data_IF_589399159546
#
_entry.id   IF_589399159546
#
_cell.length_a   1.000
_cell.length_b   1.000
_cell.length_c   1.000
_cell.angle_alpha   90.00
_cell.angle_beta   90.00
_cell.angle_gamma   90.00
#
_symmetry.space_group_name_H-M   'P 1'
#
loop_
_entity.id
_entity.type
_entity.pdbx_description
1 polymer ?
#
# COMPACT_ATOMS: atom_id res chain seq x y z
N UNK A 1 -18.37 -18.48 16.76
CA UNK A 1 -17.20 -18.81 17.90
C UNK A 1 -17.76 -19.52 18.79
N UNK A 2 -18.79 -20.26 19.33
CA UNK A 2 -19.02 -21.08 20.10
C UNK A 2 -18.88 -22.81 19.95
N UNK A 3 -19.98 -22.61 18.65
CA UNK A 3 -20.36 -23.69 17.55
C UNK A 3 -19.33 -24.56 17.17
N UNK A 4 -17.89 -23.62 16.54
CA UNK A 4 -16.57 -24.51 16.08
C UNK A 4 -15.64 -24.77 17.12
N UNK A 5 -15.85 -24.35 18.19
CA UNK A 5 -14.88 -23.89 19.16
C UNK A 5 -12.91 -23.70 19.15
N UNK A 6 -13.58 -22.64 18.02
CA UNK A 6 -12.09 -21.72 17.76
C UNK A 6 -11.85 -20.56 18.77
N UNK A 7 -10.60 -20.06 19.03
CA UNK A 7 -10.13 -19.13 19.49
C UNK A 7 -9.79 -17.97 18.60
N UNK A 8 -9.80 -16.55 19.04
CA UNK A 8 -10.05 -15.62 18.26
C UNK A 8 -8.77 -15.64 16.99
N UNK A 9 -7.68 -15.97 16.82
CA UNK A 9 -7.22 -16.07 15.78
C UNK A 9 -7.73 -17.15 14.98
N UNK A 10 -7.62 -18.72 15.37
CA UNK A 10 -8.25 -19.79 14.62
C UNK A 10 -9.74 -19.37 14.06
N UNK A 11 -10.63 -18.59 14.46
CA UNK A 11 -11.65 -17.94 14.10
C UNK A 11 -11.77 -16.96 12.66
N UNK A 12 -10.74 -16.07 12.99
CA UNK A 12 -10.22 -14.97 11.71
C UNK A 12 -9.39 -15.70 10.48
N UNK A 13 -9.32 -16.98 10.88
CA UNK A 13 -8.15 -17.77 10.17
C UNK A 13 -9.35 -18.74 9.13
N UNK A 14 -10.31 -19.31 9.54
CA UNK A 14 -11.36 -19.91 9.55
C UNK A 14 -12.66 -18.83 8.72
N UNK A 15 -12.47 -17.48 9.04
CA UNK A 15 -13.10 -16.40 8.15
C UNK A 15 -12.33 -16.36 6.82
N UNK A 16 -11.09 -16.50 6.96
CA UNK A 16 -10.72 -15.95 5.65
C UNK A 16 -10.16 -16.99 4.21
N UNK A 17 -10.03 -18.24 5.34
CA UNK A 17 -10.24 -19.50 4.73
C UNK A 17 -11.61 -19.72 3.62
N UNK A 18 -12.89 -19.49 4.49
CA UNK A 18 -13.96 -19.23 3.81
C UNK A 18 -14.67 -17.98 3.00
N UNK A 19 -13.71 -16.79 3.38
CA UNK A 19 -13.91 -16.15 2.50
C UNK A 19 -12.81 -16.31 0.73
N UNK A 20 -11.83 -17.06 1.13
CA UNK A 20 -11.43 -17.48 -0.41
C UNK A 20 -11.70 -18.75 -0.56
N UNK A 21 -12.68 -19.06 -0.46
CA UNK A 21 -13.50 -20.53 -1.30
C UNK A 21 -14.64 -20.01 -1.37
N UNK A 22 -15.45 -18.57 -1.19
CA UNK A 22 -16.31 -17.81 -1.97
C UNK A 22 -16.57 -16.46 -2.63
N UNK A 23 -14.81 -16.62 -3.10
CA UNK A 23 -14.63 -15.24 -4.00
C UNK A 23 -15.31 -15.35 -5.36
N UNK A 24 -15.35 -16.35 -6.13
CA UNK A 24 -15.96 -16.64 -7.41
C UNK A 24 -17.61 -16.14 -7.26
N UNK A 25 -18.26 -16.50 -6.61
CA UNK A 25 -20.05 -16.79 -5.92
C UNK A 25 -20.39 -15.65 -5.65
N UNK A 26 -19.82 -15.56 -4.10
CA UNK A 26 -20.37 -14.08 -3.50
C UNK A 26 -19.21 -12.56 -3.30
N UNK A 27 -18.17 -12.59 -3.65
CA UNK A 27 -17.41 -11.52 -3.50
C UNK A 27 -18.29 -10.62 -5.04
N UNK A 28 -17.73 -11.80 -6.24
CA UNK A 28 -18.09 -10.94 -7.20
C UNK A 28 -19.39 -10.68 -7.60
N UNK A 29 -21.03 -11.55 -7.08
CA UNK A 29 -21.96 -10.91 -6.92
C UNK A 29 -22.32 -9.40 -6.10
N UNK A 30 -21.29 -8.97 -5.09
CA UNK A 30 -21.25 -8.19 -4.43
C UNK A 30 -20.27 -6.89 -5.18
N UNK A 31 -19.31 -7.38 -5.82
CA UNK A 31 -18.53 -6.40 -7.01
C UNK A 31 -19.37 -5.80 -7.59
N UNK A 32 -20.40 -6.79 -8.36
CA UNK A 32 -20.91 -6.11 -9.55
C UNK A 32 -22.26 -4.56 -9.28
N UNK A 33 -22.14 -4.54 -7.77
CA UNK A 33 -23.54 -3.72 -7.42
C UNK A 33 -22.63 -2.30 -7.36
N UNK A 34 -21.36 -2.59 -7.72
CA UNK A 34 -20.75 -0.98 -7.50
C UNK A 34 -20.30 -0.58 -9.29
N UNK A 35 -20.25 0.72 -9.45
CA UNK A 35 -20.12 0.99 -10.42
C UNK A 35 -18.31 0.96 -10.81
N UNK A 36 -18.00 1.78 -12.56
CA UNK A 36 -16.81 0.98 -12.79
C UNK A 36 -15.90 2.58 -12.38
N UNK A 37 -15.88 3.68 -12.15
CA UNK A 37 -15.80 4.28 -11.33
C UNK A 37 -15.65 4.95 -9.93
N UNK A 38 -16.20 3.59 -9.03
CA UNK A 38 -15.94 3.70 -7.78
C UNK A 38 -14.97 3.19 -7.15
N UNK A 39 -14.47 4.35 -5.52
CA UNK A 39 -13.27 3.94 -4.87
C UNK A 39 -13.56 3.52 -3.94
N UNK A 40 -13.03 2.22 -4.12
CA UNK A 40 -13.05 0.50 -3.11
C UNK A 40 -11.85 0.64 -2.18
N UNK A 41 -12.35 0.57 -0.55
CA UNK A 41 -11.46 0.23 0.26
C UNK A 41 -11.81 -0.98 0.89
N UNK A 42 -10.43 -1.88 1.01
CA UNK A 42 -10.63 -2.94 1.65
C UNK A 42 -10.33 -2.60 2.92
N UNK A 43 -10.76 -2.76 4.05
CA UNK A 43 -10.06 -3.08 5.75
C UNK A 43 -9.44 -3.96 5.67
N UNK A 44 -8.11 -4.49 5.64
CA UNK A 44 -8.10 -5.94 5.96
C UNK A 44 -7.59 -6.44 7.71
N UNK A 45 -7.92 -7.59 8.25
CA UNK A 45 -7.39 -7.99 9.36
C UNK A 45 -5.86 -7.68 10.04
N UNK A 46 -5.56 -6.85 11.17
CA UNK A 46 -3.94 -6.49 11.22
C UNK A 46 -3.16 -7.66 11.81
N UNK A 47 -3.89 -8.70 11.25
CA UNK A 47 -2.73 -10.11 12.32
C UNK A 47 -1.66 -10.31 11.03
N UNK A 48 -0.22 -10.31 11.10
CA UNK A 48 0.75 -10.66 10.21
C UNK A 48 0.67 -12.26 9.80
N UNK A 49 -0.14 -13.10 10.43
CA UNK A 49 -0.43 -14.00 10.26
C UNK A 49 -1.06 -14.56 8.85
N UNK A 50 -2.00 -13.53 8.87
CA UNK A 50 -2.94 -13.83 7.20
C UNK A 50 -1.67 -13.53 5.91
N UNK A 51 -0.74 -12.55 5.89
CA UNK A 51 -0.20 -12.46 5.36
C UNK A 51 0.92 -13.36 5.29
N UNK A 52 1.27 -14.00 5.95
CA UNK A 52 2.42 -14.81 6.22
C UNK A 52 2.31 -16.78 6.30
N UNK A 53 1.35 -17.37 6.24
CA UNK A 53 1.36 -18.47 6.30
C UNK A 53 -0.06 -19.03 5.60
N UNK A 54 -0.75 -17.80 4.85
CA UNK A 54 -2.37 -18.09 4.27
C UNK A 54 -2.38 -17.17 2.86
N UNK A 55 -2.50 -17.99 2.08
CA UNK A 55 -2.38 -16.73 0.49
C UNK A 55 -3.81 -16.61 -0.14
N UNK A 56 -4.63 -16.35 1.14
CA UNK A 56 -6.10 -15.82 0.95
C UNK A 56 -6.29 -14.47 0.80
N UNK A 57 -5.07 -13.66 0.90
CA UNK A 57 -5.43 -12.26 0.78
C UNK A 57 -4.68 -11.69 -0.36
N UNK A 58 -3.50 -12.86 -0.72
CA UNK A 58 -3.06 -12.59 -2.54
C UNK A 58 -3.82 -13.28 -3.51
N UNK A 59 -4.70 -14.51 -3.16
CA UNK A 59 -5.86 -14.79 -4.24
C UNK A 59 -6.72 -13.76 -4.10
N UNK A 60 -7.59 -13.12 -3.30
CA UNK A 60 -8.58 -12.08 -3.38
C UNK A 60 -7.92 -10.66 -4.43
N UNK A 61 -6.76 -10.65 -4.08
CA UNK A 61 -6.07 -9.58 -4.48
C UNK A 61 -6.01 -10.29 -5.83
N UNK A 62 -5.60 -11.42 -6.62
CA UNK A 62 -5.87 -11.39 -8.03
C UNK A 62 -7.27 -11.80 -8.39
N UNK A 63 -8.24 -12.05 -7.91
CA UNK A 63 -9.71 -12.18 -8.15
C UNK A 63 -9.81 -10.83 -8.17
N UNK A 64 -10.06 -9.81 -7.90
CA UNK A 64 -10.25 -8.18 -7.94
C UNK A 64 -9.27 -7.83 -9.17
N UNK A 65 -7.90 -8.36 -9.52
CA UNK A 65 -7.23 -7.75 -11.06
C UNK A 65 -8.02 -8.74 -12.15
N UNK A 66 -8.55 -9.43 -11.87
CA UNK A 66 -9.35 -10.57 -12.90
C UNK A 66 -10.28 -10.51 -13.44
N UNK A 67 -11.02 -9.24 -12.65
CA UNK A 67 -12.27 -8.21 -12.51
C UNK A 67 -11.80 -7.02 -12.81
N UNK A 68 -10.64 -6.71 -13.37
CA UNK A 68 -10.43 -5.34 -14.04
C UNK A 68 -10.13 -4.65 -13.08
N UNK A 69 -10.27 -4.53 -11.78
CA UNK A 69 -9.75 -3.75 -11.24
C UNK A 69 -8.36 -3.34 -10.98
N UNK A 70 -8.39 -2.10 -10.76
CA UNK A 70 -6.92 -1.88 -10.45
C UNK A 70 -6.52 -1.48 -8.64
N UNK A 71 -5.60 -2.78 -8.18
CA UNK A 71 -5.43 -2.76 -7.19
C UNK A 71 -3.79 -2.32 -6.60
N UNK A 72 -3.83 -1.71 -5.56
CA UNK A 72 -2.49 -1.52 -4.77
C UNK A 72 -2.89 -1.93 -2.71
N UNK A 73 -1.57 -1.83 -2.64
CA UNK A 73 -2.11 -2.04 -0.63
C UNK A 73 -1.39 -1.08 0.03
N UNK A 74 -1.90 -0.61 0.66
CA UNK A 74 -1.42 0.60 1.62
C UNK A 74 -1.58 0.05 2.91
N UNK A 75 0.32 0.20 3.02
CA UNK A 75 1.05 -0.45 4.29
C UNK A 75 1.09 0.81 5.58
N UNK A 76 0.38 0.30 6.48
CA UNK A 76 0.66 1.37 7.60
C UNK A 76 1.40 0.65 8.15
N UNK A 77 2.58 2.02 8.71
CA UNK A 77 3.71 1.90 9.93
C UNK A 77 3.21 2.65 10.78
N UNK A 78 3.06 2.53 12.11
CA UNK A 78 3.00 3.19 13.30
C UNK A 78 4.34 4.28 13.83
N UNK A 79 3.92 5.67 13.31
CA UNK A 79 4.76 6.62 13.59
C UNK A 79 5.61 6.41 15.27
N UNK A 80 5.13 5.87 15.96
CA UNK A 80 5.71 5.47 17.57
C UNK A 80 6.86 4.37 17.26
N UNK A 81 6.36 3.18 16.57
CA UNK A 81 7.87 2.24 16.18
C UNK A 81 8.90 2.88 15.73
N UNK A 82 9.21 3.61 15.17
CA UNK A 82 10.26 4.37 14.93
C UNK A 82 10.70 5.17 15.81
N UNK A 83 11.48 4.09 16.92
CA UNK A 83 12.32 5.30 17.61
C UNK A 83 13.97 4.98 17.47
N UNK A 84 14.35 4.10 16.98
CA UNK A 84 16.15 3.84 16.60
C UNK A 84 15.85 3.02 15.17
N UNK A 85 17.38 3.07 14.72
CA UNK A 85 17.41 2.79 12.79
C UNK A 85 16.90 1.17 12.92
N UNK A 86 17.38 0.52 14.26
CA UNK A 86 17.03 -0.90 14.21
C UNK A 86 15.54 -1.16 14.23
N UNK A 87 14.35 -0.24 14.43
CA UNK A 87 12.99 -0.60 14.62
C UNK A 87 12.76 -0.16 12.69
N UNK A 88 13.21 1.05 12.73
CA UNK A 88 13.03 1.68 11.16
C UNK A 88 13.52 0.02 10.30
N UNK A 89 14.40 -0.74 10.06
CA UNK A 89 14.81 -1.77 9.64
C UNK A 89 14.19 -3.01 9.77
N UNK A 90 13.36 -3.29 10.62
CA UNK A 90 12.83 -4.22 11.24
C UNK A 90 11.16 -3.53 10.18
N UNK A 91 10.86 -2.38 10.57
CA UNK A 91 9.35 -2.09 9.46
C UNK A 91 9.81 -1.65 7.91
N UNK A 92 10.93 -1.42 7.71
CA UNK A 92 11.05 -1.43 6.16
C UNK A 92 11.35 -3.33 5.71
N UNK A 93 11.87 -4.68 6.69
CA UNK A 93 11.86 -5.62 6.21
C UNK A 93 10.53 -6.09 6.13
N UNK A 94 9.86 -5.88 7.02
CA UNK A 94 7.75 -6.22 7.31
C UNK A 94 7.36 -5.59 6.17
N UNK A 95 7.23 -4.31 5.67
CA UNK A 95 6.90 -3.58 4.48
C UNK A 95 7.17 -4.44 3.09
N UNK A 96 8.55 -4.73 3.20
CA UNK A 96 8.78 -6.03 1.89
C UNK A 96 8.22 -7.03 1.69
N UNK A 97 8.43 -7.54 3.25
CA UNK A 97 8.02 -8.96 3.31
C UNK A 97 6.56 -9.00 2.96
N UNK A 98 5.60 -7.93 2.97
CA UNK A 98 4.02 -8.31 2.82
C UNK A 98 3.93 -7.50 0.98
N UNK A 99 4.96 -7.21 0.77
CA UNK A 99 4.97 -6.47 -0.92
C UNK A 99 5.19 -8.02 -1.81
N UNK A 100 6.33 -8.73 -1.25
CA UNK A 100 6.46 -10.05 -2.00
C UNK A 100 5.63 -11.25 -1.61
N UNK A 101 4.71 -11.08 -0.62
CA UNK A 101 3.63 -11.73 -0.32
C UNK A 101 2.24 -11.63 -1.29
N UNK A 102 1.82 -10.21 -1.49
CA UNK A 102 0.66 -9.98 -1.92
C UNK A 102 1.11 -9.70 -3.13
N UNK A 103 2.35 -9.21 -3.78
CA UNK A 103 2.56 -9.14 -5.29
C UNK A 103 1.43 -8.36 -5.87
N UNK A 104 1.39 -6.92 -4.66
CA UNK A 104 0.85 -5.85 -5.29
C UNK A 104 1.72 -4.45 -5.23
N UNK A 105 1.44 -3.92 -6.43
CA UNK A 105 2.31 -2.15 -5.63
C UNK A 105 1.81 -2.10 -4.54
N UNK A 106 2.94 -1.29 -3.48
CA UNK A 106 2.45 -0.63 -2.28
C UNK A 106 2.72 0.81 -2.19
N UNK A 107 1.66 1.37 -1.10
CA UNK A 107 1.76 2.54 -0.81
C UNK A 107 2.06 2.20 0.56
N UNK A 108 3.61 2.67 0.78
CA UNK A 108 3.81 2.69 2.33
C UNK A 108 3.86 3.94 3.17
N UNK A 109 3.05 4.30 4.05
CA UNK A 109 2.34 4.84 4.95
C UNK A 109 2.84 4.98 6.45
N UNK A 110 3.46 6.42 6.92
CA UNK A 110 3.91 6.25 8.52
C UNK A 110 2.84 6.86 8.98
N UNK A 111 2.23 6.13 9.76
CA UNK A 111 0.77 6.60 10.48
C UNK A 111 0.78 7.34 12.13
N UNK A 112 0.09 8.09 12.46
CA UNK A 112 0.05 8.81 13.60
C UNK A 112 1.27 9.87 13.59
N UNK A 113 1.61 10.16 12.81
CA UNK A 113 2.38 11.55 12.59
C UNK A 113 2.05 12.69 13.41
N UNK A 114 0.70 13.14 14.12
CA UNK A 114 0.19 13.86 14.63
C UNK A 114 0.73 13.55 16.31
N UNK A 115 1.14 12.20 16.70
CA UNK A 115 1.28 11.77 17.76
C UNK A 115 3.09 11.80 18.34
N UNK A 116 3.42 12.04 16.89
CA UNK A 116 4.97 12.71 16.94
C UNK A 116 5.80 14.00 17.83
N UNK A 117 6.39 13.94 18.98
CA UNK A 117 6.36 15.14 20.07
C UNK A 117 7.85 15.67 19.01
N UNK A 118 8.67 14.97 18.19
CA UNK A 118 9.51 15.79 17.49
C UNK A 118 10.15 15.29 16.46
N UNK A 119 9.89 15.57 15.39
CA UNK A 119 9.65 15.39 14.03
C UNK A 119 11.19 15.35 13.40
N UNK A 120 12.00 15.65 14.16
CA UNK A 120 13.36 15.23 13.57
C UNK A 120 13.86 14.23 14.13
N UNK A 121 12.89 13.42 14.73
CA UNK A 121 13.60 12.37 15.57
C UNK A 121 12.97 11.19 14.11
N UNK A 122 12.55 11.36 13.41
CA UNK A 122 11.92 10.52 12.28
C UNK A 122 11.97 11.80 11.07
N UNK A 123 13.10 12.65 10.74
CA UNK A 123 12.75 12.85 9.57
C UNK A 123 14.30 12.06 8.78
N UNK A 124 15.79 11.76 9.85
CA UNK A 124 16.66 10.59 8.99
C UNK A 124 16.23 10.14 8.69
N UNK A 125 14.76 8.90 8.85
CA UNK A 125 13.98 7.67 8.29
C UNK A 125 12.73 8.19 7.02
N UNK A 126 12.88 9.22 6.76
CA UNK A 126 11.61 9.81 5.47
C UNK A 126 12.34 9.22 4.63
N UNK A 127 13.66 10.55 4.93
CA UNK A 127 14.61 10.60 3.53
C UNK A 127 16.08 9.67 4.21
N UNK A 128 16.31 8.10 4.18
CA UNK A 128 16.68 7.16 4.56
C UNK A 128 18.13 7.14 3.80
N UNK A 129 19.42 7.80 4.42
CA UNK A 129 20.32 7.56 3.03
C UNK A 129 21.26 6.33 3.82
N UNK A 130 21.81 5.89 2.88
CA UNK A 130 22.42 4.33 3.13
C UNK A 130 23.52 4.90 4.50
N UNK A 131 24.58 5.98 4.05
CA UNK A 131 25.27 6.42 5.11
C UNK A 131 24.90 6.62 6.51
N UNK A 132 24.00 7.05 6.88
CA UNK A 132 23.30 7.20 8.03
C UNK A 132 22.88 5.99 8.42
N UNK A 133 22.29 5.01 7.84
CA UNK A 133 21.42 3.96 8.67
C UNK A 133 22.92 3.33 8.82
N UNK A 134 23.55 2.98 7.77
CA UNK A 134 25.15 2.05 8.24
C UNK A 134 25.73 2.44 9.44
N UNK A 135 25.96 4.00 9.74
CA UNK A 135 26.83 4.85 10.81
C UNK A 135 25.67 4.00 12.10
N UNK A 136 24.16 4.44 11.91
CA UNK A 136 23.17 4.30 13.22
C UNK A 136 23.61 2.59 13.75
N UNK A 137 22.89 1.65 12.25
CA UNK A 137 22.92 0.46 12.65
C UNK A 137 24.45 0.06 13.48
N UNK A 138 25.64 0.24 13.03
CA UNK A 138 26.84 -0.18 13.79
C UNK A 138 27.17 0.20 15.28
N UNK A 139 26.45 1.26 15.55
CA UNK A 139 26.89 2.24 16.74
C UNK A 139 26.13 1.39 17.92
N UNK A 140 24.67 0.90 17.53
CA UNK A 140 23.52 0.40 18.04
C UNK A 140 23.30 -1.28 17.74
N UNK A 141 24.43 -1.41 16.90
CA UNK A 141 24.34 -3.40 16.91
C UNK A 141 26.08 -3.68 17.45
N UNK A 142 26.57 -5.14 17.56
CA UNK A 142 27.38 -6.04 18.18
C UNK A 142 28.35 -5.43 17.00
N UNK A 143 29.78 -5.62 17.10
CA UNK A 143 30.82 -5.14 15.49
C UNK A 143 30.68 -7.04 14.86
N UNK A 144 30.17 -7.59 15.47
CA UNK A 144 30.49 -9.29 14.65
C UNK A 144 28.80 -8.89 13.37
N UNK A 145 27.78 -8.13 13.77
CA UNK A 145 26.98 -7.61 12.81
C UNK A 145 27.39 -6.99 11.73
N UNK A 146 28.74 -6.16 11.42
CA UNK A 146 28.91 -5.18 10.76
C UNK A 146 28.47 -5.87 8.73
N UNK A 147 29.39 -7.05 8.36
CA UNK A 147 28.32 -7.70 7.00
C UNK A 147 26.97 -7.32 6.81
N UNK A 148 25.74 -8.02 7.97
CA UNK A 148 24.69 -7.39 7.84
C UNK A 148 24.09 -6.48 8.01
N UNK A 149 24.77 -5.39 8.80
CA UNK A 149 24.35 -4.03 8.78
C UNK A 149 24.35 -3.54 7.20
N UNK A 150 25.63 -3.75 6.63
CA UNK A 150 25.82 -3.22 5.47
C UNK A 150 25.03 -3.51 4.23
N UNK A 151 24.26 -5.12 4.60
CA UNK A 151 23.91 -5.39 3.97
C UNK A 151 22.24 -4.65 3.74
N UNK A 152 21.62 -4.76 4.92
CA UNK A 152 20.42 -3.82 5.37
C UNK A 152 20.42 -2.74 4.83
N UNK A 153 21.63 -1.80 4.86
CA UNK A 153 21.68 -0.57 4.51
C UNK A 153 21.37 -0.59 3.25
N UNK A 154 22.64 -0.97 2.29
CA UNK A 154 22.17 -1.47 1.24
C UNK A 154 21.06 -1.71 0.44
N UNK A 155 20.26 -2.80 1.16
CA UNK A 155 18.87 -3.12 0.83
C UNK A 155 17.72 -1.95 1.22
N UNK A 156 17.80 -0.85 2.18
CA UNK A 156 16.68 0.14 2.03
C UNK A 156 17.42 1.00 1.09
N UNK A 157 18.47 1.56 0.69
CA UNK A 157 18.78 2.39 -0.28
C UNK A 157 18.78 2.37 -1.79
N UNK A 158 19.14 0.87 -1.97
CA UNK A 158 19.03 0.30 -3.35
C UNK A 158 17.46 0.00 -3.82
N UNK A 159 16.84 -0.14 -3.25
CA UNK A 159 14.99 -0.80 -3.89
C UNK A 159 14.55 0.80 -3.38
N UNK A 160 14.87 2.41 -2.77
CA UNK A 160 14.37 2.96 -2.56
C UNK A 160 12.51 2.74 -2.54
N UNK A 161 12.16 1.40 -2.56
CA UNK A 161 10.96 0.79 -2.32
C UNK A 161 10.06 1.31 -1.12
N UNK A 162 11.09 1.47 -0.11
CA UNK A 162 10.27 1.68 1.21
C UNK A 162 10.55 3.35 1.55
N UNK A 163 10.60 3.82 0.95
CA UNK A 163 9.83 5.42 1.03
C UNK A 163 8.65 5.78 1.76
N UNK A 164 8.21 5.85 3.00
CA UNK A 164 7.01 5.89 3.72
C UNK A 164 6.49 7.65 3.70
N UNK A 165 5.64 7.47 3.14
CA UNK A 165 5.01 9.21 3.00
C UNK A 165 4.61 9.17 5.04
N UNK A 166 4.62 10.08 5.04
CA UNK A 166 3.78 10.67 6.71
C UNK A 166 2.66 10.96 6.40
N UNK A 167 1.90 10.21 7.26
CA UNK A 167 0.40 10.71 7.48
C UNK A 167 0.13 11.36 8.91
N UNK A 168 -0.25 13.21 8.81
CA UNK A 168 -0.87 13.52 9.83
C UNK A 168 -2.22 14.40 9.60
N UNK A 169 -3.19 13.63 10.52
CA UNK A 169 -4.25 13.28 10.29
C UNK A 169 -4.98 14.90 10.95
N UNK A 170 -4.05 16.07 11.43
CA UNK A 170 -4.63 17.10 11.48
C UNK A 170 -3.99 18.42 10.66
N UNK A 171 -3.58 17.83 9.49
CA UNK A 171 -2.68 18.18 8.16
C UNK A 171 -4.21 17.98 7.37
N UNK A 172 -5.07 18.75 6.72
CA UNK A 172 -5.45 17.69 5.19
C UNK A 172 -4.70 17.87 4.20
N UNK A 173 -3.68 18.81 3.85
CA UNK A 173 -2.56 18.51 2.57
C UNK A 173 -1.87 17.12 3.03
N UNK A 174 -1.62 16.78 4.39
CA UNK A 174 -0.76 15.45 4.33
C UNK A 174 -1.93 14.35 3.81
N UNK A 175 -3.37 14.28 4.01
CA UNK A 175 -4.25 13.25 3.64
C UNK A 175 -4.26 13.56 2.00
N UNK A 176 -4.40 15.00 1.57
CA UNK A 176 -4.89 14.78 0.06
C UNK A 176 -3.14 14.53 -0.76
N UNK A 177 -1.97 14.24 0.01
CA UNK A 177 -0.81 13.77 -0.48
C UNK A 177 -0.82 12.35 -0.58
N UNK A 178 -1.12 11.43 0.30
CA UNK A 178 -1.51 10.46 0.58
C UNK A 178 -2.35 9.83 -0.67
N UNK A 179 -3.33 10.27 -0.79
CA UNK A 179 -4.49 10.06 -1.59
C UNK A 179 -4.26 10.46 -2.65
N UNK A 180 -3.33 11.48 -3.10
CA UNK A 180 -2.34 11.15 -4.88
C UNK A 180 -1.74 10.32 -5.03
N UNK A 181 -1.05 9.48 -3.77
CA UNK A 181 0.18 8.78 -4.30
C UNK A 181 -0.73 7.42 -4.35
N UNK A 182 -1.73 7.19 -4.04
CA UNK A 182 -2.66 5.78 -4.22
C UNK A 182 -3.27 6.06 -5.27
N UNK A 183 -3.80 7.49 -6.06
CA UNK A 183 -4.38 7.69 -6.74
C UNK A 183 -3.14 7.31 -8.00
N UNK A 184 -2.50 7.82 -7.72
CA UNK A 184 -1.02 7.45 -8.94
C UNK A 184 -0.75 6.03 -8.88
N UNK A 185 -0.94 5.26 -7.51
CA UNK A 185 -0.10 3.66 -8.15
C UNK A 185 -1.42 3.07 -8.14
N UNK A 186 -3.20 3.55 -8.37
CA UNK A 186 -3.69 2.67 -9.13
C UNK A 186 -4.38 2.80 -10.89
N UNK A 187 -3.43 4.81 -10.43
CA UNK A 187 -3.35 4.85 -11.61
C UNK A 187 -5.18 5.34 -12.31
N UNK A 188 -5.72 5.68 -11.25
CA UNK A 188 -6.73 6.53 -10.92
C UNK A 188 -6.85 8.07 -11.78
N UNK A 189 -8.30 7.90 -12.80
CA UNK A 189 -8.71 9.02 -13.35
C UNK A 189 -7.59 8.84 -15.27
N UNK A 190 -6.82 7.97 -15.51
CA UNK A 190 -5.65 8.34 -16.54
C UNK A 190 -6.75 7.77 -18.09
N UNK A 191 -7.66 6.73 -17.51
CA UNK A 191 -8.97 6.45 -18.34
C UNK A 191 -9.94 7.58 -19.17
N UNK A 192 -10.24 8.72 -18.31
CA UNK A 192 -10.73 10.21 -18.65
C UNK A 192 -9.80 10.95 -19.70
N UNK A 193 -9.02 11.10 -19.56
CA UNK A 193 -7.65 11.98 -20.61
C UNK A 193 -8.16 11.02 -21.96
N UNK A 194 -8.03 10.26 -22.01
CA UNK A 194 -8.47 9.31 -23.52
C UNK A 194 -9.74 9.45 -24.24
N UNK A 195 -10.56 9.87 -23.39
CA UNK A 195 -11.89 10.43 -24.00
C UNK A 195 -12.14 11.36 -24.75
N UNK A 196 -11.47 12.44 -24.63
CA UNK A 196 -11.24 13.91 -24.94
C UNK A 196 -10.71 14.09 -26.24
N UNK A 197 -10.15 13.12 -27.31
CA UNK A 197 -9.83 13.59 -28.68
C UNK A 197 -10.23 12.94 -30.01
N UNK A 198 -11.24 12.68 -30.50
CA UNK A 198 -12.21 12.54 -31.66
C UNK A 198 -12.61 13.58 -31.83
N UNK A 199 -11.48 14.77 -32.15
CA UNK A 199 -12.01 15.48 -32.98
C UNK A 199 -12.44 15.10 -34.52
N UNK A 200 -13.58 15.07 -34.66
CA UNK A 200 -14.02 15.17 -35.85
C UNK A 200 -14.29 16.22 -36.33
N UNK A 201 -13.55 16.06 -37.62
CA UNK A 201 -13.19 17.00 -38.72
C UNK A 201 -14.82 17.44 -39.23
N UNK A 202 -14.86 18.88 -38.81
CA UNK A 202 -15.68 19.77 -39.52
C UNK A 202 -15.91 19.58 -41.02
N UNK A 203 -17.07 18.83 -41.99
CA UNK A 203 -17.81 19.27 -42.69
C UNK A 203 -17.32 20.58 -43.11
N UNK A 204 -16.82 20.80 -44.23
CA UNK A 204 -17.10 22.77 -44.76
C UNK A 204 -17.66 22.35 -46.29
N UNK A 205 -19.21 22.17 -45.79
CA UNK A 205 -20.15 22.41 -46.87
C UNK A 205 -21.47 22.68 -46.76
N UNK A 206 -21.78 24.16 -46.68
CA UNK A 206 -23.43 24.82 -46.27
C UNK A 206 -23.59 25.95 -47.27
N UNK A 207 -23.30 25.72 -48.60
CA UNK A 207 -24.20 26.66 -49.52
C UNK A 207 -24.50 28.58 -49.40
N UNK A 208 -23.78 29.27 -50.09
CA UNK A 208 -23.88 30.43 -50.08
C UNK A 208 -24.24 30.50 -51.91
N UNK A 209 -26.10 30.65 -51.59
CA UNK A 209 -26.41 30.40 -52.43
C UNK A 209 -28.11 30.78 -52.36
N UNK A 210 -28.61 32.63 -51.99
CA UNK A 210 -29.65 32.84 -52.67
C UNK A 210 -29.32 34.90 -52.29
N UNK A 211 -29.99 35.31 -53.49
CA UNK A 211 -30.01 36.71 -54.13
C UNK A 211 -28.68 37.75 -53.82
#
# INVERSE_FOLDING_TARGET
MEELGLGPNGGLIYCMEHLGENLDDWLTEELENFLDDDYLIFDCPGQIELFSHLPVLKNFAEHLKKKNFNVCAVYLLDSQFITDVTKFISGCMASLSAMIKLELPHVNILSKMDLVKNRRDIEDYLNPEHRIILLGLNLMMPPQFEKLNKVLAELVDEYSMVSFVPLDLRKESSIHYVLSQIDNCIQYGEDVDLKVKDFDPEDPDIDAGCD
#
